data_IF_630416192224
#
_entry.id   IF_630416192224
#
_cell.length_a   1.000
_cell.length_b   1.000
_cell.length_c   1.000
_cell.angle_alpha   90.00
_cell.angle_beta   90.00
_cell.angle_gamma   90.00
#
_symmetry.space_group_name_H-M   'P 1'
#
loop_
_entity.id
_entity.type
_entity.pdbx_description
1 polymer ?
#
# COMPACT_ATOMS: atom_id res chain seq x y z
N UNK A 1 6.25 30.16 -15.53
CA UNK A 1 5.66 29.65 -16.59
C UNK A 1 4.30 29.68 -16.00
N UNK A 2 3.28 30.34 -16.00
CA UNK A 2 2.14 30.33 -15.74
C UNK A 2 1.50 29.16 -16.62
N UNK A 3 1.18 27.38 -16.22
CA UNK A 3 0.61 26.71 -17.00
C UNK A 3 -0.71 26.58 -16.90
N UNK A 4 -1.53 27.03 -17.52
CA UNK A 4 -3.43 26.97 -17.90
C UNK A 4 -3.47 25.71 -17.37
N UNK A 5 -4.53 25.22 -16.59
CA UNK A 5 -4.73 23.89 -16.05
C UNK A 5 -6.03 23.22 -17.16
N UNK A 6 -5.60 22.45 -17.67
CA UNK A 6 -6.63 21.71 -18.42
C UNK A 6 -7.37 20.89 -17.69
N UNK A 7 -8.37 20.88 -17.43
CA UNK A 7 -9.47 20.03 -16.77
C UNK A 7 -9.43 18.47 -17.34
N UNK A 8 -9.78 17.56 -16.64
CA UNK A 8 -10.00 16.02 -17.19
C UNK A 8 -11.15 15.92 -17.50
N UNK A 9 -11.14 15.26 -19.28
CA UNK A 9 -12.75 15.27 -19.78
C UNK A 9 -13.43 14.15 -19.00
N UNK A 10 -14.85 14.88 -18.43
CA UNK A 10 -15.35 13.82 -17.65
C UNK A 10 -16.15 13.11 -18.53
N UNK A 11 -16.91 13.40 -20.25
CA UNK A 11 -17.76 12.48 -21.00
C UNK A 11 -16.39 11.11 -21.62
N UNK A 12 -15.24 11.27 -21.45
CA UNK A 12 -14.18 10.12 -22.18
C UNK A 12 -15.08 8.84 -21.65
N UNK A 13 -14.65 8.11 -22.56
CA UNK A 13 -14.81 6.74 -22.48
C UNK A 13 -14.13 6.02 -21.21
N UNK A 14 -14.06 5.74 -19.76
CA UNK A 14 -13.25 5.31 -19.32
C UNK A 14 -13.26 3.97 -18.59
N UNK A 15 -12.14 2.90 -19.25
CA UNK A 15 -11.90 1.61 -19.06
C UNK A 15 -11.73 1.47 -18.08
N UNK A 16 -12.43 0.57 -17.62
CA UNK A 16 -12.15 -0.39 -16.17
C UNK A 16 -11.75 -1.45 -16.72
N UNK A 17 -10.29 -1.95 -15.93
CA UNK A 17 -9.56 -3.45 -16.05
C UNK A 17 -11.34 -4.47 -15.12
N UNK A 18 -10.65 -5.33 -15.67
CA UNK A 18 -11.59 -6.94 -14.97
C UNK A 18 -10.85 -7.10 -14.09
N UNK A 19 -11.09 -7.49 -12.95
CA UNK A 19 -10.48 -7.81 -11.89
C UNK A 19 -11.09 -9.39 -10.92
N UNK A 20 -10.58 -10.04 -11.16
CA UNK A 20 -11.01 -11.49 -10.51
C UNK A 20 -11.09 -11.26 -9.00
N UNK A 21 -12.58 -11.20 -8.69
CA UNK A 21 -12.47 -11.36 -7.39
C UNK A 21 -12.70 -12.77 -6.80
N UNK A 22 -11.26 -13.29 -5.33
CA UNK A 22 -11.38 -13.94 -4.87
C UNK A 22 -12.17 -14.61 -3.87
N UNK A 23 -13.48 -13.12 -3.54
CA UNK A 23 -14.38 -13.90 -2.05
C UNK A 23 -15.59 -14.00 -3.22
N UNK A 24 -15.77 -14.86 -3.93
CA UNK A 24 -16.72 -15.23 -4.75
C UNK A 24 -17.36 -16.64 -4.15
N UNK A 25 -18.18 -17.46 -4.89
CA UNK A 25 -19.40 -18.22 -4.20
C UNK A 25 -18.49 -19.63 -4.01
N UNK A 26 -17.50 -19.63 -5.57
CA UNK A 26 -16.83 -20.81 -6.31
C UNK A 26 -15.56 -21.31 -4.79
N UNK A 27 -15.35 -20.23 -4.97
CA UNK A 27 -13.73 -20.48 -4.11
C UNK A 27 -14.29 -20.31 -2.69
N UNK A 28 -15.29 -20.43 -2.00
CA UNK A 28 -15.76 -20.39 -0.80
C UNK A 28 -16.15 -21.55 -1.11
N UNK A 29 -16.84 -22.42 -2.41
CA UNK A 29 -17.48 -23.78 -2.03
C UNK A 29 -16.31 -24.53 -2.11
N UNK A 30 -14.78 -24.61 -3.02
CA UNK A 30 -13.52 -25.19 -3.51
C UNK A 30 -13.26 -25.18 -1.80
N UNK A 31 -13.34 -24.31 -0.88
CA UNK A 31 -12.55 -24.12 0.49
C UNK A 31 -13.59 -25.10 1.01
N UNK A 32 -14.53 -24.97 1.09
CA UNK A 32 -15.48 -26.11 1.79
C UNK A 32 -15.15 -27.47 1.75
N UNK A 33 -15.10 -27.81 -0.10
CA UNK A 33 -14.39 -29.13 0.07
C UNK A 33 -13.39 -29.61 0.01
N UNK A 34 -12.20 -28.77 0.34
CA UNK A 34 -10.91 -29.02 0.34
C UNK A 34 -11.01 -29.09 2.28
N UNK A 35 -11.79 -28.70 3.01
CA UNK A 35 -11.70 -28.68 4.61
C UNK A 35 -13.09 -28.79 5.16
N UNK A 36 -13.29 -29.99 4.93
CA UNK A 36 -15.38 -30.86 5.71
C UNK A 36 -15.19 -29.92 6.86
N UNK A 37 -14.63 -29.94 7.78
CA UNK A 37 -14.55 -29.45 9.24
C UNK A 37 -15.18 -27.80 8.85
N UNK A 38 -15.21 -27.26 7.58
CA UNK A 38 -15.97 -26.12 7.95
C UNK A 38 -17.21 -25.44 6.83
N UNK A 39 -17.64 -26.96 6.87
CA UNK A 39 -19.10 -27.02 5.72
C UNK A 39 -20.15 -26.12 6.58
N UNK A 40 -20.26 -26.40 7.86
CA UNK A 40 -21.38 -25.51 8.08
C UNK A 40 -21.33 -24.27 8.95
N UNK A 41 -20.20 -23.83 8.43
CA UNK A 41 -19.85 -22.55 8.84
C UNK A 41 -20.36 -21.83 7.40
N UNK A 42 -21.04 -20.50 8.21
CA UNK A 42 -22.05 -19.63 7.16
C UNK A 42 -21.01 -18.61 5.86
N UNK A 43 -21.17 -18.46 4.94
CA UNK A 43 -20.46 -17.65 3.36
C UNK A 43 -20.35 -16.59 4.60
N UNK A 44 -20.92 -15.41 4.65
CA UNK A 44 -21.43 -14.32 5.54
C UNK A 44 -19.82 -14.00 6.20
N UNK A 45 -19.79 -15.11 7.06
CA UNK A 45 -19.13 -15.36 8.83
C UNK A 45 -17.71 -15.29 7.74
N UNK A 46 -17.32 -16.42 6.90
CA UNK A 46 -16.13 -16.46 6.34
C UNK A 46 -15.65 -15.43 5.50
N UNK A 47 -16.46 -14.77 5.10
CA UNK A 47 -16.33 -13.24 4.20
C UNK A 47 -15.71 -12.57 5.80
N UNK A 48 -16.32 -12.30 6.72
CA UNK A 48 -16.24 -11.41 7.65
C UNK A 48 -14.72 -12.03 8.29
N UNK A 49 -14.48 -12.80 8.39
CA UNK A 49 -13.29 -13.40 9.02
C UNK A 49 -11.84 -12.81 8.41
N UNK A 50 -12.33 -13.17 7.20
CA UNK A 50 -10.95 -12.66 5.88
C UNK A 50 -11.08 -10.94 6.55
N UNK A 51 -12.07 -10.21 6.04
CA UNK A 51 -12.35 -8.18 6.10
C UNK A 51 -11.34 -8.12 7.35
N UNK A 52 -11.95 -8.86 8.80
CA UNK A 52 -11.22 -8.67 10.04
C UNK A 52 -9.54 -8.89 10.11
N UNK A 53 -9.14 -9.91 9.43
CA UNK A 53 -7.97 -10.04 9.34
C UNK A 53 -7.25 -9.08 8.85
N UNK A 54 -7.32 -8.81 7.18
CA UNK A 54 -7.03 -7.81 6.24
C UNK A 54 -7.25 -6.42 7.11
N UNK A 55 -8.12 -6.21 7.96
CA UNK A 55 -8.38 -4.81 8.74
C UNK A 55 -7.15 -5.07 9.73
N UNK A 56 -6.75 -5.84 10.63
CA UNK A 56 -5.82 -6.16 11.82
C UNK A 56 -4.28 -6.02 11.10
N UNK A 57 -4.38 -7.00 10.06
CA UNK A 57 -2.96 -6.36 9.32
C UNK A 57 -2.59 -4.73 8.69
N UNK A 58 -3.81 -4.42 8.55
CA UNK A 58 -3.19 -2.86 7.93
C UNK A 58 -3.12 -1.88 8.92
N UNK A 59 -3.90 -1.98 9.95
CA UNK A 59 -3.59 -1.22 11.36
C UNK A 59 -2.54 -1.81 11.69
N UNK A 60 -1.63 -2.86 11.70
CA UNK A 60 -0.41 -3.12 12.58
C UNK A 60 0.73 -2.58 11.61
N UNK A 61 0.30 -2.35 10.58
CA UNK A 61 1.51 -1.58 9.89
C UNK A 61 1.28 -0.30 9.74
N UNK A 62 0.33 0.69 10.07
CA UNK A 62 0.21 1.54 11.14
C UNK A 62 0.95 1.50 12.13
N UNK A 63 0.56 1.05 12.95
CA UNK A 63 1.19 1.33 14.41
C UNK A 63 2.48 0.91 14.25
N UNK A 64 3.30 -0.43 13.50
CA UNK A 64 4.80 -0.58 13.82
C UNK A 64 5.70 0.27 13.05
N UNK A 65 6.63 0.34 13.61
CA UNK A 65 7.78 0.93 12.38
C UNK A 65 8.16 0.22 11.66
N UNK A 66 8.47 -1.34 12.01
CA UNK A 66 9.25 -2.44 11.07
C UNK A 66 7.73 -2.98 10.23
N UNK A 67 6.49 -2.44 10.84
CA UNK A 67 5.59 -3.18 9.82
C UNK A 67 4.95 -4.55 10.41
N UNK A 68 4.31 -5.32 9.10
CA UNK A 68 3.77 -6.88 9.66
C UNK A 68 4.41 -7.45 8.58
N UNK A 69 4.85 -8.62 9.32
CA UNK A 69 5.25 -10.03 8.57
C UNK A 69 4.03 -10.62 7.99
N UNK A 70 3.79 -11.43 6.65
CA UNK A 70 2.72 -11.83 6.11
C UNK A 70 3.24 -13.41 6.46
N UNK A 71 2.30 -14.49 6.48
CA UNK A 71 2.68 -16.01 7.15
C UNK A 71 3.22 -16.28 5.71
N UNK A 72 3.56 -17.23 5.82
CA UNK A 72 4.08 -18.54 4.75
C UNK A 72 4.98 -17.61 3.65
N UNK A 73 6.22 -17.26 4.52
CA UNK A 73 6.93 -16.05 3.39
C UNK A 73 6.49 -15.75 2.34
N UNK A 74 5.16 -14.60 2.25
CA UNK A 74 4.43 -14.18 1.64
C UNK A 74 4.96 -13.14 1.73
N UNK A 75 5.77 -12.59 2.37
CA UNK A 75 6.43 -10.82 2.50
C UNK A 75 6.18 -9.92 3.66
N UNK A 76 6.99 -8.55 3.58
CA UNK A 76 6.68 -7.81 4.84
C UNK A 76 5.93 -6.77 3.71
N UNK A 77 4.65 -5.92 4.81
CA UNK A 77 4.08 -4.92 4.38
C UNK A 77 4.82 -3.73 5.47
N UNK A 78 5.04 -3.00 5.05
CA UNK A 78 5.56 -1.83 5.98
C UNK A 78 5.10 -0.22 5.27
N UNK A 79 5.23 0.76 6.49
CA UNK A 79 5.25 2.19 5.40
C UNK A 79 7.34 3.06 5.92
N UNK A 80 7.36 3.67 4.45
CA UNK A 80 8.92 3.75 4.32
C UNK A 80 8.79 5.44 3.91
N UNK A 81 9.33 6.08 5.00
CA UNK A 81 9.53 7.66 4.41
C UNK A 81 10.26 8.32 3.27
N UNK A 82 9.57 8.07 1.93
CA UNK A 82 10.66 8.63 1.04
C UNK A 82 10.82 10.39 0.73
N UNK A 83 11.76 10.73 0.34
CA UNK A 83 11.85 12.21 0.09
C UNK A 83 10.89 12.56 -1.26
N UNK A 84 10.20 13.68 -1.19
CA UNK A 84 9.57 14.68 -2.34
C UNK A 84 9.91 13.83 -4.02
N UNK A 85 8.83 13.43 -4.55
CA UNK A 85 9.02 13.06 -5.65
C UNK A 85 9.10 14.33 -6.95
N UNK A 86 10.17 14.04 -7.67
CA UNK A 86 10.47 15.23 -8.63
C UNK A 86 9.04 15.55 -9.41
N UNK A 87 8.26 15.08 -9.63
CA UNK A 87 6.89 15.33 -9.74
C UNK A 87 5.85 16.04 -9.01
N UNK A 88 5.38 17.30 -9.68
CA UNK A 88 4.45 18.18 -9.19
C UNK A 88 2.97 17.25 -8.61
N UNK A 89 3.15 17.81 -7.54
CA UNK A 89 1.26 17.52 -7.06
C UNK A 89 0.43 18.33 -7.22
N UNK A 90 -0.34 18.34 -8.11
CA UNK A 90 -1.22 19.34 -8.81
C UNK A 90 -2.42 19.13 -7.36
N UNK A 91 -3.02 19.70 -7.15
CA UNK A 91 -4.47 20.35 -6.46
C UNK A 91 -5.84 20.33 -7.38
N UNK A 92 -5.70 19.32 -8.17
CA UNK A 92 -7.05 19.34 -9.12
C UNK A 92 -8.51 20.40 -8.52
N UNK A 93 -8.72 20.67 -7.15
CA UNK A 93 -9.71 21.42 -7.15
C UNK A 93 -9.28 22.96 -6.67
N UNK A 94 -8.80 22.88 -6.20
CA UNK A 94 -8.12 24.45 -6.39
C UNK A 94 -7.81 24.85 -7.87
N UNK A 95 -7.20 23.88 -7.91
CA UNK A 95 -6.36 24.27 -9.59
C UNK A 95 -7.55 25.05 -10.72
N UNK A 96 -8.76 24.01 -10.53
CA UNK A 96 -10.34 24.64 -11.54
C UNK A 96 -10.83 25.67 -10.87
N UNK A 97 -10.67 26.22 -9.44
CA UNK A 97 -11.01 27.25 -9.00
C UNK A 97 -10.67 28.61 -9.59
N UNK A 98 -9.33 28.77 -9.61
CA UNK A 98 -8.17 29.15 -9.75
C UNK A 98 -7.64 29.49 -11.20
N UNK A 99 -7.73 28.55 -12.34
CA UNK A 99 -7.90 28.05 -13.33
C UNK A 99 -6.15 28.21 -13.58
N UNK A 100 -5.17 28.19 -12.59
CA UNK A 100 -4.11 27.87 -12.40
C UNK A 100 -3.09 26.50 -11.76
N UNK A 101 -2.30 25.81 -11.97
CA UNK A 101 -1.75 25.29 -12.03
C UNK A 101 -1.45 25.39 -10.47
N UNK A 102 -2.16 24.57 -8.76
CA UNK A 102 -1.53 25.14 -7.67
C UNK A 102 -1.24 23.40 -7.26
N UNK A 103 -0.15 23.88 -6.47
CA UNK A 103 0.27 22.64 -5.61
C UNK A 103 0.45 23.05 -4.17
N UNK A 104 0.24 21.89 -3.80
CA UNK A 104 0.28 22.38 -2.24
C UNK A 104 1.46 21.62 -1.47
N UNK A 105 2.24 22.44 -0.48
CA UNK A 105 3.35 22.00 0.10
C UNK A 105 3.10 21.53 1.65
N UNK A 106 3.82 20.14 1.47
CA UNK A 106 3.53 19.25 2.55
C UNK A 106 4.77 19.95 3.65
N UNK A 107 4.14 20.81 4.28
CA UNK A 107 4.91 21.69 5.77
C UNK A 107 5.26 20.42 6.92
N UNK A 108 4.17 19.98 7.41
CA UNK A 108 4.19 18.84 8.38
C UNK A 108 5.10 17.74 8.41
N UNK A 109 5.20 17.64 7.16
CA UNK A 109 6.25 16.68 6.78
C UNK A 109 8.08 16.53 6.22
N UNK A 110 8.57 17.85 6.35
CA UNK A 110 9.53 19.00 5.80
C UNK A 110 9.49 17.96 4.23
N UNK A 111 8.68 17.92 3.60
CA UNK A 111 8.34 17.89 2.28
C UNK A 111 8.27 16.25 2.13
N UNK A 112 8.47 15.51 3.16
CA UNK A 112 8.47 14.03 2.67
C UNK A 112 7.38 13.17 2.56
N UNK A 113 7.44 12.26 2.14
CA UNK A 113 6.05 11.39 1.55
C UNK A 113 5.99 10.09 1.83
N UNK A 114 4.90 9.50 2.63
CA UNK A 114 4.70 8.23 2.84
C UNK A 114 4.54 7.13 1.62
N UNK A 115 4.98 6.19 2.12
CA UNK A 115 4.82 5.13 0.83
C UNK A 115 4.85 3.57 1.78
N UNK A 116 3.94 3.28 1.19
CA UNK A 116 3.40 1.47 1.81
C UNK A 116 4.29 1.03 0.87
N UNK A 117 5.37 -0.04 1.57
CA UNK A 117 6.07 -1.05 0.51
C UNK A 117 5.29 -2.33 1.33
N UNK A 118 5.45 -3.20 0.04
CA UNK A 118 5.14 -4.47 0.08
C UNK A 118 6.93 -5.04 -0.45
N UNK A 119 7.12 -6.17 0.17
CA UNK A 119 8.68 -7.00 -0.05
C UNK A 119 8.73 -8.01 0.33
N UNK A 120 9.34 -9.29 -0.90
CA UNK A 120 9.53 -10.53 -0.71
C UNK A 120 11.11 -10.59 -0.99
N UNK A 121 11.94 -10.29 -0.75
CA UNK A 121 13.11 -10.29 -0.81
C UNK A 121 13.84 -11.08 -0.06
N UNK A 122 13.59 -10.91 1.72
CA UNK A 122 14.11 -10.89 2.86
C UNK A 122 13.68 -12.24 2.96
N UNK A 123 13.08 -12.90 2.43
CA UNK A 123 12.42 -14.27 2.60
C UNK A 123 13.20 -15.32 2.41
N UNK A 124 13.53 -16.52 3.47
CA UNK A 124 14.09 -17.97 3.17
C UNK A 124 13.63 -18.55 2.18
N UNK A 125 12.64 -18.46 1.70
CA UNK A 125 12.25 -19.09 0.41
C UNK A 125 11.84 -17.97 -0.48
N UNK A 126 12.33 -17.61 -1.73
CA UNK A 126 12.12 -16.95 -2.55
C UNK A 126 11.11 -17.28 -3.63
N UNK A 127 10.42 -16.44 -3.88
CA UNK A 127 9.11 -17.00 -5.48
C UNK A 127 10.11 -16.91 -6.53
N UNK A 128 9.77 -17.77 -7.72
CA UNK A 128 10.51 -17.98 -8.87
C UNK A 128 9.83 -16.85 -9.69
N UNK A 129 8.55 -16.18 -9.44
CA UNK A 129 8.26 -15.43 -10.54
C UNK A 129 7.65 -14.35 -9.38
N UNK A 130 8.14 -13.56 -8.74
CA UNK A 130 8.04 -12.61 -7.10
C UNK A 130 7.81 -11.30 -7.72
N UNK A 131 8.62 -10.91 -9.29
CA UNK A 131 8.21 -9.80 -10.19
C UNK A 131 6.66 -9.56 -10.64
N UNK A 132 5.81 -10.47 -10.30
CA UNK A 132 4.42 -10.74 -10.97
C UNK A 132 3.56 -10.40 -9.58
N UNK A 133 4.05 -10.45 -8.39
CA UNK A 133 3.09 -10.46 -7.51
C UNK A 133 3.32 -8.70 -6.92
N UNK A 134 2.38 -8.16 -7.08
CA UNK A 134 1.94 -6.72 -6.54
C UNK A 134 0.88 -6.63 -5.53
N UNK A 135 1.25 -5.85 -5.08
CA UNK A 135 0.54 -5.13 -3.54
C UNK A 135 -0.27 -4.38 -3.75
N UNK A 136 -1.44 -3.89 -3.73
CA UNK A 136 -2.50 -2.34 -4.07
C UNK A 136 -3.29 -2.60 -2.69
N UNK A 137 -3.19 -1.28 -1.20
CA UNK A 137 -3.57 -1.29 -0.65
C UNK A 137 -5.09 -0.90 -0.66
N UNK A 138 -5.98 -1.34 -0.02
CA UNK A 138 -7.12 -0.58 -0.03
C UNK A 138 -7.41 0.67 0.43
N UNK A 139 -8.19 1.42 0.25
CA UNK A 139 -9.20 2.72 -0.08
C UNK A 139 -8.90 3.09 1.33
N UNK A 140 -9.47 2.51 2.53
CA UNK A 140 -9.86 2.86 3.85
C UNK A 140 -7.99 2.67 4.09
N UNK A 141 -7.33 1.65 4.18
CA UNK A 141 -5.90 1.48 4.79
C UNK A 141 -5.23 2.87 3.72
N UNK A 142 -4.96 3.13 2.79
CA UNK A 142 -4.54 4.37 2.24
C UNK A 142 -4.77 6.31 2.89
N UNK A 143 -6.24 5.92 3.17
CA UNK A 143 -7.03 7.23 3.72
C UNK A 143 -6.72 7.60 5.28
N UNK A 144 -6.45 6.10 6.03
CA UNK A 144 -5.86 6.01 7.62
C UNK A 144 -4.67 6.70 7.61
N UNK A 145 -3.74 5.97 6.83
CA UNK A 145 -2.19 6.37 6.37
C UNK A 145 -2.18 7.88 5.90
N UNK A 146 -3.11 8.32 5.01
CA UNK A 146 -2.50 9.85 5.01
C UNK A 146 -2.93 10.72 5.99
N UNK A 147 -4.05 10.44 6.91
CA UNK A 147 -4.18 11.20 7.94
C UNK A 147 -2.93 11.17 9.17
N UNK A 148 -3.09 9.86 9.49
CA UNK A 148 -1.93 9.26 10.78
C UNK A 148 -0.27 9.84 10.25
N UNK A 149 -0.11 9.70 8.81
CA UNK A 149 1.41 9.62 8.78
C UNK A 149 1.92 11.49 8.95
N UNK A 150 1.28 12.26 8.91
CA UNK A 150 1.95 13.49 9.44
C UNK A 150 2.35 13.79 10.82
N UNK A 151 1.09 13.39 12.01
CA UNK A 151 1.47 12.98 12.86
C UNK A 151 2.66 12.22 13.51
N UNK A 152 2.76 10.87 12.84
CA UNK A 152 3.95 10.07 13.29
C UNK A 152 4.92 9.76 12.23
N UNK A 153 5.20 11.01 10.98
CA UNK A 153 6.37 10.61 10.59
C UNK A 153 7.71 10.08 10.36
N UNK A 154 8.34 10.91 11.57
CA UNK A 154 9.59 10.15 12.19
C UNK A 154 9.82 8.74 12.45
N UNK A 155 8.29 7.79 13.04
CA UNK A 155 8.71 6.64 13.64
C UNK A 155 8.65 5.77 12.20
N UNK A 156 8.27 6.39 11.07
CA UNK A 156 8.82 5.64 9.94
C UNK A 156 9.97 5.04 9.16
N UNK A 157 10.31 3.99 8.91
CA UNK A 157 11.84 4.02 7.90
C UNK A 157 11.91 4.86 7.08
N UNK A 158 13.46 5.79 7.18
CA UNK A 158 13.78 6.77 6.04
C UNK A 158 13.98 5.71 4.91
N UNK A 159 13.55 5.94 4.16
CA UNK A 159 14.21 5.09 2.89
C UNK A 159 14.84 6.06 1.90
N UNK A 160 16.72 5.23 2.05
CA UNK A 160 17.36 6.15 1.33
C UNK A 160 17.46 5.64 -0.27
N UNK A 161 17.43 6.85 -1.34
CA UNK A 161 17.48 6.38 -2.34
C UNK A 161 18.47 5.68 -2.84
N UNK A 162 17.97 4.52 -4.05
CA UNK A 162 19.02 3.28 -4.50
C UNK A 162 19.23 2.47 -3.66
N UNK A 163 19.07 2.44 -2.75
CA UNK A 163 18.87 1.00 -1.27
C UNK A 163 17.83 0.09 -1.52
N UNK A 164 18.40 -0.80 -2.22
CA UNK A 164 17.52 -2.16 -2.43
C UNK A 164 16.61 -2.61 -1.25
N UNK A 165 15.16 -2.78 -0.71
CA UNK A 165 14.90 -2.99 0.20
C UNK A 165 15.13 -4.27 1.12
N UNK A 166 15.47 -5.58 0.09
CA UNK A 166 16.58 -6.21 0.85
C UNK A 166 17.40 -6.17 1.72
N UNK A 167 18.33 -5.06 1.18
CA UNK A 167 19.19 -4.78 2.18
C UNK A 167 18.99 -4.22 3.35
N UNK A 168 17.71 -3.65 4.17
CA UNK A 168 17.50 -3.72 5.21
C UNK A 168 17.14 -4.48 6.54
N UNK A 169 17.37 -5.60 5.78
CA UNK A 169 16.59 -6.56 6.83
C UNK A 169 17.78 -7.84 6.30
N UNK A 170 18.50 -7.40 5.88
CA UNK A 170 20.43 -8.33 5.76
C UNK A 170 20.89 -8.02 6.92
N UNK A 171 21.10 -9.13 7.84
CA UNK A 171 21.74 -8.35 9.23
C UNK A 171 23.61 -8.37 8.71
N UNK A 172 23.61 -8.04 7.41
CA UNK A 172 25.51 -7.38 7.23
C UNK A 172 25.36 -5.96 7.60
N UNK A 173 25.20 -4.85 7.99
CA UNK A 173 26.11 -3.98 8.68
C UNK A 173 27.04 -3.81 8.20
N UNK A 174 27.68 -3.47 6.57
CA UNK A 174 28.76 -2.77 6.95
C UNK A 174 28.76 -1.38 7.21
N UNK A 175 29.47 -1.13 8.36
CA UNK A 175 29.94 -0.14 8.72
C UNK A 175 30.73 0.46 7.73
N UNK A 176 30.45 1.64 7.32
CA UNK A 176 31.31 2.85 6.36
C UNK A 176 30.27 3.90 6.51
N UNK A 177 31.50 4.99 7.20
CA UNK A 177 31.72 6.22 7.84
C UNK A 177 31.00 6.91 6.66
#
# INVERSE_FOLDING_TARGET
>A
MISNFKSPDLKAPRFKKKALGLLNAKTIREFKDKYPAYENIDNEKLKSIIKIFNRKMWEGVIEYRDGVELPDSLGYLFIGTCPAAKTVNINYALSKQYGKVLTNKNWETDGNVGKIFYTNWATKYRFKNRELWGFEAVRDFKRTMAKTYPENWLRYVFMKNKYRIAQLYSAKTNDLE
#
